data_IF_767102319733
#
_entry.id   IF_767102319733
#
_cell.length_a   1.000
_cell.length_b   1.000
_cell.length_c   1.000
_cell.angle_alpha   90.00
_cell.angle_beta   90.00
_cell.angle_gamma   90.00
#
_symmetry.space_group_name_H-M   'P 1'
#
loop_
_entity.id
_entity.type
_entity.pdbx_description
1 polymer ?
#
# COMPACT_ATOMS: atom_id res chain seq x y z
N UNK A 1 -4.19 -7.96 -29.42
CA UNK A 1 -5.16 -7.12 -28.64
C UNK A 1 -4.32 -5.94 -28.27
N UNK A 2 -4.71 -4.57 -28.70
CA UNK A 2 -3.54 -3.86 -28.47
C UNK A 2 -4.13 -2.84 -27.35
N UNK A 3 -2.85 -2.95 -26.50
CA UNK A 3 -3.35 -2.32 -24.72
C UNK A 3 -3.68 -0.97 -25.24
N UNK A 4 -4.42 -0.20 -24.88
CA UNK A 4 -4.91 1.03 -24.74
C UNK A 4 -3.51 1.66 -23.63
N UNK A 5 -3.03 2.80 -23.67
CA UNK A 5 -1.88 3.38 -22.79
C UNK A 5 -2.94 3.14 -21.33
N UNK A 6 -2.14 2.70 -20.46
CA UNK A 6 -2.27 2.46 -19.08
C UNK A 6 -2.71 3.87 -18.23
N UNK A 7 -3.47 5.27 -18.79
CA UNK A 7 -3.75 6.12 -17.83
C UNK A 7 -3.48 5.90 -16.53
N UNK A 8 -2.60 6.59 -16.11
CA UNK A 8 -2.60 6.51 -14.35
C UNK A 8 -3.95 7.08 -13.77
N UNK A 9 -4.03 6.06 -12.35
CA UNK A 9 -5.31 6.85 -12.05
C UNK A 9 -4.72 7.42 -10.59
N UNK A 10 -5.76 8.50 -10.59
CA UNK A 10 -5.38 9.48 -9.06
C UNK A 10 -6.28 9.10 -8.01
N UNK A 11 -5.35 9.24 -6.49
CA UNK A 11 -6.31 8.87 -5.16
C UNK A 11 -5.90 10.11 -4.53
N UNK A 12 -6.72 11.03 -4.48
CA UNK A 12 -6.20 12.55 -3.40
C UNK A 12 -4.90 12.98 -4.09
N UNK A 13 -4.68 12.98 -5.90
CA UNK A 13 -4.02 13.70 -6.48
C UNK A 13 -2.89 12.75 -6.29
N UNK A 14 -2.51 11.98 -5.72
CA UNK A 14 -1.44 10.93 -5.44
C UNK A 14 -1.62 10.06 -6.93
N UNK A 15 -0.65 9.34 -7.77
CA UNK A 15 -0.53 8.93 -8.96
C UNK A 15 -0.10 7.53 -9.19
N UNK A 16 -1.03 6.60 -9.18
CA UNK A 16 -0.86 5.14 -9.51
C UNK A 16 -0.59 4.95 -10.49
N UNK A 17 1.10 4.74 -10.96
CA UNK A 17 1.67 4.14 -12.34
C UNK A 17 2.07 2.56 -12.44
N UNK A 18 1.97 1.80 -13.64
CA UNK A 18 2.13 0.55 -14.06
C UNK A 18 0.59 -0.12 -14.17
N UNK A 19 0.83 -1.48 -13.33
CA UNK A 19 -0.49 -2.26 -14.08
C UNK A 19 -1.25 -2.83 -13.06
N UNK A 20 -2.08 -2.70 -13.52
CA UNK A 20 -3.45 -2.37 -12.87
C UNK A 20 -4.18 -3.10 -13.61
N UNK A 21 -4.98 -3.91 -13.24
CA UNK A 21 -6.06 -4.98 -14.17
C UNK A 21 -7.45 -4.21 -13.70
N UNK A 22 -8.81 -3.82 -14.61
CA UNK A 22 -9.74 -3.38 -13.91
C UNK A 22 -10.47 -3.37 -12.87
N UNK A 23 -10.24 -4.68 -12.03
CA UNK A 23 -10.59 -4.65 -10.65
C UNK A 23 -10.23 -3.79 -10.13
N UNK A 24 -8.60 -4.24 -10.14
CA UNK A 24 -7.78 -3.03 -9.39
C UNK A 24 -8.12 -1.32 -9.37
N UNK A 25 -8.12 -1.18 -10.39
CA UNK A 25 -8.33 0.52 -11.05
C UNK A 25 -9.72 0.75 -10.24
N UNK A 26 -10.86 -0.09 -10.13
CA UNK A 26 -12.20 0.06 -9.88
C UNK A 26 -11.96 0.64 -8.61
N UNK A 27 -11.63 -0.60 -7.54
CA UNK A 27 -11.55 -0.42 -5.83
C UNK A 27 -10.23 0.70 -5.70
N UNK A 28 -9.65 1.47 -6.24
CA UNK A 28 -8.80 2.73 -5.68
C UNK A 28 -9.91 3.80 -5.62
N UNK A 29 -10.88 3.81 -5.89
CA UNK A 29 -12.19 4.96 -5.62
C UNK A 29 -12.74 4.61 -4.58
N UNK A 30 -12.71 3.55 -3.83
CA UNK A 30 -13.56 2.51 -2.48
C UNK A 30 -12.42 3.41 -1.73
N UNK A 31 -10.65 3.34 -1.78
CA UNK A 31 -10.13 3.68 -0.99
C UNK A 31 -9.68 5.20 -0.77
N UNK A 32 -10.45 6.12 -2.15
CA UNK A 32 -10.47 7.49 -2.13
C UNK A 32 -12.00 8.22 -0.85
N UNK A 33 -12.58 6.81 -0.86
CA UNK A 33 -13.95 7.57 -0.14
C UNK A 33 -13.43 7.04 1.35
N UNK A 34 -12.54 6.19 1.39
CA UNK A 34 -12.07 5.95 3.12
C UNK A 34 -11.03 6.37 3.84
N UNK A 35 -10.34 7.37 2.80
CA UNK A 35 -8.98 8.25 3.18
C UNK A 35 -9.28 9.31 2.58
N UNK A 36 -8.78 10.36 4.07
CA UNK A 36 -8.14 11.92 3.66
C UNK A 36 -7.00 12.66 2.91
N UNK A 37 -7.25 13.30 1.66
CA UNK A 37 -6.13 14.22 1.10
C UNK A 37 -4.82 14.00 2.12
N UNK A 38 -4.90 14.76 3.26
CA UNK A 38 -3.97 14.64 4.35
C UNK A 38 -2.81 13.53 4.74
N UNK A 39 -4.21 12.38 4.64
CA UNK A 39 -2.74 11.06 4.66
C UNK A 39 -1.80 10.94 3.70
N UNK A 40 -2.23 11.33 2.31
CA UNK A 40 -1.72 11.23 1.15
C UNK A 40 -0.54 12.10 1.13
N UNK A 41 -0.44 13.21 1.45
CA UNK A 41 0.40 13.78 1.74
C UNK A 41 2.02 13.86 1.73
N UNK A 42 2.59 14.31 0.63
CA UNK A 42 3.92 14.06 0.79
C UNK A 42 4.26 12.83 0.01
N UNK A 43 2.92 12.04 -0.26
CA UNK A 43 3.43 10.80 -1.37
C UNK A 43 3.85 11.47 -2.49
N UNK A 44 4.67 10.29 -3.59
CA UNK A 44 5.19 11.13 -4.28
C UNK A 44 4.76 10.13 -5.52
N UNK A 45 4.25 9.04 -5.32
CA UNK A 45 3.43 8.23 -6.30
C UNK A 45 3.40 6.64 -5.30
N UNK A 46 2.19 5.88 -6.42
CA UNK A 46 2.26 4.18 -5.98
C UNK A 46 2.70 3.58 -7.46
N UNK A 47 3.73 2.65 -7.23
CA UNK A 47 4.24 1.67 -8.58
C UNK A 47 3.69 0.69 -8.23
N UNK A 48 2.63 0.29 -9.13
CA UNK A 48 2.01 -0.74 -9.57
C UNK A 48 3.19 -1.78 -10.05
N UNK A 49 4.01 -2.72 -9.37
CA UNK A 49 5.18 -3.41 -10.54
C UNK A 49 4.52 -4.45 -10.94
N UNK A 50 3.54 -5.22 -10.49
CA UNK A 50 3.52 -6.74 -11.50
C UNK A 50 4.61 -7.71 -10.56
N UNK A 51 5.16 -8.21 -11.62
CA UNK A 51 6.34 -9.10 -11.15
C UNK A 51 7.61 -8.35 -11.43
N UNK A 52 7.96 -7.54 -11.25
CA UNK A 52 9.11 -7.13 -11.10
C UNK A 52 10.57 -6.97 -10.45
N UNK A 53 11.36 -7.25 -10.46
CA UNK A 53 12.81 -7.31 -9.77
C UNK A 53 13.38 -6.26 -9.66
N UNK A 54 13.54 -5.19 -8.45
CA UNK A 54 13.94 -3.97 -8.53
C UNK A 54 14.95 -4.37 -8.48
N UNK A 55 16.05 -3.57 -8.99
CA UNK A 55 17.74 -3.95 -9.15
C UNK A 55 18.08 -5.40 -8.41
N UNK A 56 17.74 -6.18 -9.38
CA UNK A 56 18.07 -7.91 -8.90
C UNK A 56 17.91 -8.08 -7.65
N UNK A 57 16.79 -7.37 -6.83
CA UNK A 57 16.78 -8.05 -5.79
C UNK A 57 15.18 -8.58 -5.58
N UNK A 58 14.67 -9.54 -5.09
CA UNK A 58 13.09 -9.75 -5.10
C UNK A 58 12.25 -9.09 -4.05
N UNK A 59 11.20 -7.75 -5.12
CA UNK A 59 10.87 -7.52 -3.62
C UNK A 59 9.79 -7.66 -3.34
N UNK A 60 10.05 -8.44 -2.13
CA UNK A 60 9.51 -9.04 -1.12
C UNK A 60 8.61 -8.00 0.02
N UNK A 61 7.84 -8.25 -0.28
CA UNK A 61 7.09 -6.91 0.55
C UNK A 61 7.47 -5.12 -0.24
N UNK A 62 6.01 -4.59 -0.06
CA UNK A 62 6.40 -3.14 -0.75
C UNK A 62 7.25 -2.28 -0.17
N UNK A 63 7.88 -1.50 -0.83
CA UNK A 63 9.14 -0.75 0.29
C UNK A 63 8.99 0.54 -0.03
N UNK A 64 8.80 1.09 0.57
CA UNK A 64 8.43 2.52 1.17
C UNK A 64 10.41 3.43 0.82
N UNK A 65 10.06 3.81 -0.47
CA UNK A 65 11.25 4.45 -1.15
C UNK A 65 11.87 5.32 -0.02
N UNK A 66 12.76 5.66 0.50
CA UNK A 66 13.46 6.58 0.81
C UNK A 66 15.07 6.74 0.53
N UNK A 67 15.28 7.16 -0.01
CA UNK A 67 16.59 7.84 -0.40
C UNK A 67 17.56 7.90 0.50
N UNK A 68 18.45 7.05 1.18
CA UNK A 68 19.39 6.98 2.38
C UNK A 68 20.07 8.89 2.41
N UNK A 69 19.97 9.30 4.02
CA UNK A 69 20.40 10.43 4.35
C UNK A 69 21.47 11.32 3.84
N UNK A 70 22.58 10.79 3.27
CA UNK A 70 23.43 10.77 3.08
C UNK A 70 23.75 10.67 1.43
N UNK A 71 23.22 10.53 0.92
CA UNK A 71 23.13 10.52 -0.47
C UNK A 71 23.08 12.26 -1.21
N UNK A 72 23.38 12.17 -2.06
CA UNK A 72 24.06 13.87 -2.53
C UNK A 72 22.75 13.91 -3.55
N UNK A 73 22.28 14.92 -3.83
CA UNK A 73 21.13 15.52 -4.41
C UNK A 73 20.70 15.00 -6.00
N UNK A 74 22.42 14.81 -6.55
CA UNK A 74 22.58 14.42 -7.67
C UNK A 74 23.05 12.85 -8.04
N UNK A 75 22.55 11.90 -6.78
CA UNK A 75 22.83 10.81 -6.72
C UNK A 75 21.29 10.13 -6.71
N UNK A 76 20.11 10.89 -6.30
CA UNK A 76 18.93 10.59 -5.57
C UNK A 76 18.36 10.23 -6.70
N UNK A 77 18.48 8.75 -7.34
CA UNK A 77 17.79 8.00 -8.61
C UNK A 77 17.01 6.82 -8.08
N UNK A 78 15.90 6.19 -8.22
CA UNK A 78 15.76 5.07 -8.79
C UNK A 78 15.19 4.38 -9.57
N UNK A 79 15.88 3.60 -10.22
CA UNK A 79 15.81 3.76 -11.44
C UNK A 79 14.89 1.56 -12.08
N UNK A 80 14.00 2.07 -12.22
CA UNK A 80 13.07 0.36 -12.32
C UNK A 80 12.50 0.60 -13.86
N UNK A 81 11.95 -1.08 -14.39
CA UNK A 81 11.25 -1.01 -15.45
C UNK A 81 10.29 -1.86 -14.90
N UNK A 82 8.66 -1.49 -15.29
CA UNK A 82 7.56 -2.60 -15.74
C UNK A 82 7.13 -2.19 -16.96
N UNK A 83 6.50 -3.83 -17.33
CA UNK A 83 6.14 -3.49 -18.49
C UNK A 83 6.72 -2.98 -19.74
N UNK A 84 8.83 -2.82 -19.82
CA UNK A 84 9.12 -2.51 -20.40
C UNK A 84 9.20 -1.34 -20.93
N UNK A 85 8.55 -0.43 -19.65
CA UNK A 85 8.64 0.95 -19.74
C UNK A 85 9.88 1.45 -18.51
N UNK A 86 10.70 2.29 -18.40
CA UNK A 86 11.28 2.42 -17.86
C UNK A 86 11.48 3.96 -16.91
N UNK A 87 11.29 3.26 -15.75
CA UNK A 87 10.70 4.67 -14.64
C UNK A 87 12.17 5.27 -13.85
N UNK A 88 12.25 6.86 -13.91
CA UNK A 88 13.37 6.95 -12.37
C UNK A 88 12.62 7.82 -12.04
N UNK A 89 12.86 7.27 -10.57
CA UNK A 89 12.10 8.35 -9.61
C UNK A 89 13.10 8.71 -8.86
N UNK A 90 13.41 9.81 -8.67
CA UNK A 90 13.97 11.10 -8.27
C UNK A 90 13.37 11.70 -6.65
N UNK A 91 12.47 11.85 -6.37
CA UNK A 91 11.65 12.55 -5.32
C UNK A 91 10.93 11.18 -4.32
N UNK A 92 11.30 10.80 -2.75
CA UNK A 92 10.62 10.11 -2.18
C UNK A 92 9.50 11.00 -1.24
N UNK A 93 8.71 10.32 -0.63
CA UNK A 93 8.35 8.94 -0.47
C UNK A 93 7.61 8.37 -1.45
N UNK A 94 7.84 7.04 -1.58
CA UNK A 94 7.02 5.97 -3.23
C UNK A 94 6.52 5.05 -2.61
N UNK A 95 5.61 4.26 -2.94
CA UNK A 95 4.81 2.83 -2.64
C UNK A 95 5.22 2.19 -3.81
N UNK A 96 5.70 0.71 -3.51
CA UNK A 96 5.78 -0.26 -4.57
C UNK A 96 4.73 -1.16 -4.56
N UNK A 97 3.95 -1.28 -5.17
CA UNK A 97 2.66 -2.19 -4.90
C UNK A 97 3.35 -4.39 -5.80
N UNK A 98 3.28 -5.00 -5.13
CA UNK A 98 3.36 -5.93 -6.56
C UNK A 98 1.54 -6.28 -6.46
N UNK A 99 1.33 -5.64 -7.91
CA UNK A 99 -0.01 -6.50 -8.40
C UNK A 99 -0.15 -7.61 -8.51
N UNK A 100 0.74 -8.38 -8.89
CA UNK A 100 0.87 -10.00 -9.47
C UNK A 100 0.45 -11.26 -8.18
N UNK A 101 0.90 -10.58 -7.06
CA UNK A 101 1.03 -11.49 -5.51
C UNK A 101 -0.58 -10.96 -5.15
N UNK A 102 -0.67 -9.24 -4.91
CA UNK A 102 -1.86 -8.88 -4.95
C UNK A 102 -3.32 -9.13 -5.99
N UNK A 103 -3.87 -10.13 -6.84
CA UNK A 103 -4.42 -10.23 -7.70
C UNK A 103 -5.95 -9.65 -7.44
N UNK A 104 -5.86 -10.27 -6.43
CA UNK A 104 -7.68 -9.94 -5.71
C UNK A 104 -8.09 -8.73 -5.70
N UNK A 105 -8.84 -7.57 -5.57
CA UNK A 105 -8.85 -6.38 -5.82
C UNK A 105 -8.94 -6.13 -4.45
N UNK A 106 -9.73 -6.81 -3.56
CA UNK A 106 -9.84 -6.52 -2.26
C UNK A 106 -7.95 -6.94 -1.12
N UNK A 107 -7.77 -7.51 -1.82
CA UNK A 107 -6.34 -7.94 -1.11
C UNK A 107 -5.52 -6.68 -1.50
N UNK A 108 -5.41 -6.31 -3.19
CA UNK A 108 -4.85 -4.98 -3.27
C UNK A 108 -4.92 -4.41 -2.78
N UNK A 109 -6.44 -3.61 -2.06
CA UNK A 109 -7.04 -2.14 -1.53
C UNK A 109 -6.29 -2.33 -0.15
N UNK A 110 -6.03 -3.73 0.52
CA UNK A 110 -5.94 -3.93 2.05
C UNK A 110 -4.48 -4.02 2.00
N UNK A 111 -3.26 -4.14 1.34
CA UNK A 111 -1.82 -3.81 0.99
C UNK A 111 -2.21 -2.14 0.61
N UNK A 112 -2.60 -1.58 -0.58
CA UNK A 112 -2.22 0.08 -0.41
C UNK A 112 -2.68 0.73 0.69
N UNK A 113 -3.85 0.08 1.94
CA UNK A 113 -4.08 0.88 2.53
C UNK A 113 -3.09 0.70 3.95
N UNK A 114 -2.30 -0.25 4.12
CA UNK A 114 -1.42 -0.99 5.07
C UNK A 114 -0.27 0.18 4.28
N UNK A 115 0.65 0.19 3.42
CA UNK A 115 1.73 1.29 3.02
C UNK A 115 1.16 2.79 3.04
N UNK A 116 -0.16 3.21 3.29
CA UNK A 116 -0.58 4.46 3.67
C UNK A 116 -0.64 4.51 5.12
N UNK A 117 -0.98 3.45 5.57
CA UNK A 117 -0.79 3.45 7.45
C UNK A 117 0.90 3.56 7.63
N UNK A 118 1.87 2.72 7.19
CA UNK A 118 3.06 3.46 7.32
C UNK A 118 3.69 4.60 7.27
N UNK A 119 2.73 5.60 5.94
CA UNK A 119 3.28 6.83 5.85
C UNK A 119 2.37 7.35 6.72
N UNK A 120 1.04 7.36 6.78
CA UNK A 120 0.84 7.86 8.07
C UNK A 120 1.26 8.45 9.28
N UNK A 121 2.03 6.82 10.07
CA UNK A 121 2.82 6.85 11.28
C UNK A 121 3.97 7.51 10.95
N UNK A 122 4.48 7.92 10.00
CA UNK A 122 5.71 8.65 9.44
C UNK A 122 5.55 9.74 9.22
N UNK A 123 4.37 10.53 8.91
CA UNK A 123 4.23 11.92 9.05
C UNK A 123 3.42 12.50 10.30
N UNK A 124 2.69 11.92 11.39
CA UNK A 124 1.86 12.74 12.26
C UNK A 124 2.37 11.69 13.20
N UNK A 125 3.01 10.57 13.31
CA UNK A 125 3.65 10.06 14.54
C UNK A 125 5.32 10.28 14.55
N UNK A 126 5.87 10.71 13.31
CA UNK A 126 7.22 10.70 13.35
C UNK A 126 7.94 9.81 13.21
N UNK A 127 7.69 8.18 13.34
CA UNK A 127 8.14 7.06 13.49
C UNK A 127 9.41 6.88 12.26
N UNK A 128 10.28 6.41 12.77
CA UNK A 128 11.34 5.92 12.13
C UNK A 128 11.21 4.55 11.62
N UNK A 129 10.63 4.55 10.39
CA UNK A 129 10.45 3.13 9.78
C UNK A 129 11.74 2.06 9.85
N UNK A 130 11.77 0.84 10.14
CA UNK A 130 12.72 -0.05 9.93
C UNK A 130 12.22 -0.80 9.66
N UNK A 131 12.71 -1.79 9.12
CA UNK A 131 11.89 -3.07 8.11
C UNK A 131 12.07 -4.22 9.10
N UNK A 132 10.85 -4.58 9.32
CA UNK A 132 10.34 -5.85 10.50
C UNK A 132 10.13 -5.53 11.52
N UNK A 133 9.96 -3.80 11.66
CA UNK A 133 9.34 -3.40 13.16
C UNK A 133 8.48 -4.32 13.38
N UNK A 134 7.38 -5.10 14.19
CA UNK A 134 6.37 -5.34 14.88
C UNK A 134 5.07 -4.60 15.15
N UNK A 135 6.04 -3.38 15.91
CA UNK A 135 4.94 -2.06 16.47
C UNK A 135 4.46 -1.86 15.03
N UNK A 136 5.72 -1.20 13.99
CA UNK A 136 4.79 -0.27 12.62
C UNK A 136 4.02 -1.15 11.98
N UNK A 137 4.28 -2.42 11.86
CA UNK A 137 3.69 -3.45 11.09
C UNK A 137 1.69 -3.78 11.65
N UNK A 138 2.00 -3.68 13.18
CA UNK A 138 1.14 -3.53 13.52
C UNK A 138 0.23 -2.32 13.30
N UNK A 139 0.66 -1.29 13.51
CA UNK A 139 0.41 0.18 13.00
C UNK A 139 -0.38 -0.07 11.91
N UNK A 140 0.10 -0.24 10.76
CA UNK A 140 -0.12 -0.38 9.59
C UNK A 140 -1.30 -1.10 9.00
N UNK A 141 -1.33 -2.28 9.68
CA UNK A 141 -2.36 -3.18 9.65
C UNK A 141 -3.60 -2.79 10.24
N UNK A 142 -3.61 -2.36 11.37
CA UNK A 142 -4.55 -1.59 12.24
C UNK A 142 -5.30 -0.79 11.24
N UNK A 143 -4.53 0.49 11.12
CA UNK A 143 -5.04 1.31 10.24
C UNK A 143 -5.48 0.87 8.49
N UNK A 144 -5.09 -0.22 8.04
CA UNK A 144 -5.84 -0.77 7.03
C UNK A 144 -7.06 -1.28 7.58
N UNK A 145 -7.15 -2.03 8.85
CA UNK A 145 -8.67 -2.53 8.89
C UNK A 145 -9.48 -1.48 8.84
N UNK A 146 -8.93 -0.71 10.17
CA UNK A 146 -10.17 0.36 10.21
C UNK A 146 -10.31 1.09 8.77
N UNK A 147 -9.45 1.63 7.57
CA UNK A 147 -10.12 1.54 6.33
C UNK A 147 -11.21 0.78 5.44
N UNK A 148 -10.68 -0.42 5.63
CA UNK A 148 -10.94 -1.26 4.80
C UNK A 148 -12.32 -2.04 5.03
N UNK A 149 -12.76 -2.05 6.29
CA UNK A 149 -13.81 -2.27 7.13
C UNK A 149 -15.32 -1.26 6.78
N UNK A 150 -14.95 -0.41 6.33
CA UNK A 150 -15.63 1.15 5.71
C UNK A 150 -15.49 0.74 4.27
N UNK A 151 -15.01 0.05 3.38
CA UNK A 151 -15.21 0.17 2.46
C UNK A 151 -16.33 -1.05 1.87
N UNK A 152 -17.55 -0.78 1.03
CA UNK A 152 -18.36 -1.51 0.41
C UNK A 152 -18.06 -2.81 0.17
N UNK A 153 -18.81 -3.96 1.31
CA UNK A 153 -18.39 -5.72 0.74
C UNK A 153 -17.25 -5.69 0.71
N UNK A 154 -16.56 -5.24 1.47
CA UNK A 154 -15.29 -5.49 2.01
C UNK A 154 -15.17 -6.67 3.78
N UNK A 155 -16.40 -6.36 4.31
CA UNK A 155 -16.24 -7.27 5.79
C UNK A 155 -16.51 -8.76 5.66
N UNK A 156 -16.64 -8.94 4.41
CA UNK A 156 -16.92 -10.87 4.33
C UNK A 156 -15.61 -11.34 2.99
N UNK A 157 -14.80 -10.31 3.08
CA UNK A 157 -13.18 -10.85 2.22
C UNK A 157 -12.26 -11.24 2.73
N UNK A 158 -11.31 -12.24 2.59
CA UNK A 158 -10.31 -12.86 2.93
C UNK A 158 -9.56 -12.48 2.59
N UNK A 159 -8.35 -12.39 3.65
CA UNK A 159 -6.85 -12.00 3.30
C UNK A 159 -5.91 -12.96 3.94
N UNK A 160 -4.98 -13.11 2.84
CA UNK A 160 -4.19 -13.78 2.82
C UNK A 160 -2.45 -13.71 3.21
N UNK A 161 -1.69 -13.99 3.68
CA UNK A 161 -0.13 -14.03 3.64
C UNK A 161 0.28 -12.60 4.40
N UNK A 162 -0.56 -11.88 5.22
CA UNK A 162 -0.42 -10.84 5.39
C UNK A 162 0.51 -10.61 7.27
N UNK A 163 1.88 -10.15 6.86
CA UNK A 163 2.19 -10.62 8.83
C UNK A 163 1.63 -10.01 9.34
N UNK A 164 1.39 -10.30 10.89
CA UNK A 164 1.02 -9.78 12.14
C UNK A 164 -0.80 -9.21 11.56
N UNK A 165 -0.97 -9.63 10.58
CA UNK A 165 -2.70 -9.56 10.66
C UNK A 165 -3.63 -10.13 11.62
N UNK A 166 -3.11 -11.20 12.31
CA UNK A 166 -4.01 -11.94 13.11
C UNK A 166 -3.69 -10.83 14.55
N UNK A 167 -2.49 -10.78 15.12
CA UNK A 167 -2.20 -9.78 16.07
C UNK A 167 -3.01 -8.43 15.75
N UNK A 168 -3.03 -7.71 14.86
CA UNK A 168 -3.95 -6.61 14.40
C UNK A 168 -5.32 -6.49 14.53
N UNK A 169 -5.77 -7.65 13.99
CA UNK A 169 -7.54 -7.76 14.21
C UNK A 169 -7.28 -7.93 15.60
N UNK A 170 -7.16 -8.46 16.35
CA UNK A 170 -7.10 -8.69 18.11
C UNK A 170 -6.67 -7.40 18.49
N UNK A 171 -5.66 -6.76 18.37
CA UNK A 171 -5.66 -5.39 19.04
C UNK A 171 -6.72 -4.48 18.67
N UNK A 172 -7.29 -4.09 17.08
CA UNK A 172 -8.29 -3.43 16.79
C UNK A 172 -9.36 -3.91 17.35
N UNK A 173 -10.20 -5.29 18.05
CA UNK A 173 -10.85 -5.66 18.56
C UNK A 173 -11.09 -5.28 19.89
N UNK A 174 -9.68 -5.06 20.50
CA UNK A 174 -9.69 -4.78 21.76
C UNK A 174 -10.06 -3.20 21.93
N UNK A 175 -9.24 -2.42 21.19
CA UNK A 175 -9.39 -1.15 21.13
C UNK A 175 -10.58 -0.34 20.41
N UNK A 176 -11.64 -1.08 19.90
CA UNK A 176 -12.62 -0.54 19.54
C UNK A 176 -13.96 -1.17 19.82
N UNK A 177 -13.89 -2.35 20.45
CA UNK A 177 -15.08 -3.09 20.92
C UNK A 177 -15.14 -3.87 21.82
N UNK A 178 -15.56 -4.13 23.40
CA UNK A 178 -16.60 -5.03 23.93
C UNK A 178 -17.62 -4.98 23.28
N UNK A 179 -18.51 -4.42 21.97
CA UNK A 179 -19.81 -4.58 21.86
C UNK A 179 -20.04 -4.73 19.83
N UNK A 180 -18.72 -4.86 18.76
CA UNK A 180 -19.52 -5.03 17.41
C UNK A 180 -18.93 -6.40 17.30
N UNK A 181 -19.85 -6.99 16.24
CA UNK A 181 -19.88 -8.57 15.70
C UNK A 181 -18.28 -8.65 15.33
N UNK A 182 -17.96 -9.68 15.85
CA UNK A 182 -16.49 -10.16 15.46
C UNK A 182 -16.19 -10.22 13.94
N UNK A 183 -14.78 -9.24 13.87
CA UNK A 183 -14.34 -8.78 12.27
C UNK A 183 -14.47 -10.04 11.79
N UNK A 184 -15.19 -10.39 10.50
CA UNK A 184 -15.23 -11.40 9.81
C UNK A 184 -14.21 -11.79 8.42
N UNK A 185 -13.35 -10.49 8.53
CA UNK A 185 -11.99 -10.97 8.06
C UNK A 185 -11.13 -12.51 8.55
N UNK A 186 -11.44 -13.24 7.72
CA UNK A 186 -10.70 -14.25 8.09
C UNK A 186 -9.31 -14.96 6.81
N UNK A 187 -8.39 -14.64 8.13
CA UNK A 187 -7.37 -15.12 7.69
C UNK A 187 -6.96 -16.52 7.05
N UNK A 188 -6.39 -16.58 6.17
CA UNK A 188 -5.73 -18.39 5.62
C UNK A 188 -4.42 -18.04 5.05
#
# INVERSE_FOLDING_TARGET
>A
MFWKKDEPVAVHGVLFYGLLSKKQRAILKEIEKVTAPEEWNGLKGVYCLGSVKVQGRDVLGVYYGQFPKQTSSKKQALQFEINYKKYTVTECPIVFVDTMKNKKAHQFAFIVLHELGHHVDRTQNQAVLREGNKQQELFANTYAIECFLQMEGMESKQLHNIPYLQEAIQEYQQSHYPFCPPLTLRVE
#
